data_IF_071710830091
#
_entry.id   IF_071710830091
#
_cell.length_a   1.000
_cell.length_b   1.000
_cell.length_c   1.000
_cell.angle_alpha   90.00
_cell.angle_beta   90.00
_cell.angle_gamma   90.00
#
_symmetry.space_group_name_H-M   'P 1'
#
loop_
_entity.id
_entity.type
_entity.pdbx_description
1 polymer ?
#
# COMPACT_ATOMS: atom_id res chain seq x y z
N UNK A 1 -5.06 15.19 -47.79
CA UNK A 1 -5.59 14.13 -47.06
C UNK A 1 -4.45 13.00 -47.24
N UNK A 2 -4.51 12.51 -45.95
CA UNK A 2 -2.79 11.80 -45.87
C UNK A 2 -2.79 10.63 -46.57
N UNK A 3 -3.40 10.05 -47.24
CA UNK A 3 -3.78 9.05 -48.27
C UNK A 3 -3.07 7.78 -47.36
N UNK A 4 -3.87 7.36 -46.05
CA UNK A 4 -4.34 6.58 -45.64
C UNK A 4 -5.68 6.04 -45.47
N UNK A 5 -6.07 5.32 -46.18
CA UNK A 5 -7.10 4.67 -46.09
C UNK A 5 -7.85 4.06 -44.63
N UNK A 6 -9.32 4.45 -44.29
CA UNK A 6 -9.62 4.23 -42.69
C UNK A 6 -9.35 2.54 -42.26
N UNK A 7 -9.15 1.90 -43.14
CA UNK A 7 -9.01 0.89 -42.46
C UNK A 7 -7.50 0.77 -42.19
N UNK A 8 -6.31 0.96 -42.75
CA UNK A 8 -4.79 1.73 -42.69
C UNK A 8 -4.81 2.11 -41.56
N UNK A 9 -5.77 3.47 -41.31
CA UNK A 9 -5.68 4.11 -39.56
C UNK A 9 -6.36 2.97 -38.62
N UNK A 10 -7.39 1.99 -38.65
CA UNK A 10 -7.71 1.05 -37.62
C UNK A 10 -6.55 0.01 -37.27
N UNK A 11 -5.79 0.13 -38.72
CA UNK A 11 -4.72 -1.41 -38.42
C UNK A 11 -3.48 -0.83 -37.14
N UNK A 12 -3.33 0.54 -37.62
CA UNK A 12 -1.95 1.03 -37.14
C UNK A 12 -2.02 1.22 -35.84
N UNK A 13 -3.66 2.29 -35.13
CA UNK A 13 -3.96 2.19 -33.82
C UNK A 13 -4.05 0.37 -32.94
N UNK A 14 -4.74 -0.38 -33.43
CA UNK A 14 -4.38 -1.97 -33.04
C UNK A 14 -3.07 -2.17 -32.91
N UNK A 15 -2.39 -1.84 -33.74
CA UNK A 15 -0.85 -2.27 -33.73
C UNK A 15 -0.15 -1.84 -32.47
N UNK A 16 -0.65 -0.30 -32.56
CA UNK A 16 -0.17 0.59 -31.66
C UNK A 16 -0.14 0.42 -30.36
N UNK A 17 -1.39 -0.14 -29.62
CA UNK A 17 -2.32 -0.42 -29.02
C UNK A 17 -1.69 -1.64 -28.15
N UNK A 18 -1.71 -2.80 -28.99
CA UNK A 18 -1.47 -3.82 -28.58
C UNK A 18 0.24 -4.29 -28.70
N UNK A 19 0.83 -3.51 -29.57
CA UNK A 19 2.47 -3.18 -29.24
C UNK A 19 2.33 -2.84 -27.68
N UNK A 20 1.76 -1.81 -27.29
CA UNK A 20 2.14 -1.34 -25.70
C UNK A 20 1.73 -2.36 -24.79
N UNK A 21 0.16 -2.74 -25.24
CA UNK A 21 -0.17 -4.12 -24.38
C UNK A 21 0.70 -4.74 -24.15
N UNK A 22 1.86 -5.45 -25.07
CA UNK A 22 2.39 -6.54 -25.28
C UNK A 22 3.96 -6.29 -24.73
N UNK A 23 4.45 -4.65 -23.96
CA UNK A 23 5.50 -4.63 -23.89
C UNK A 23 5.29 -4.27 -22.49
N UNK A 24 4.23 -3.25 -21.96
CA UNK A 24 4.21 -3.10 -20.91
C UNK A 24 3.24 -4.00 -19.79
N UNK A 25 2.18 -4.74 -20.37
CA UNK A 25 1.13 -5.45 -19.74
C UNK A 25 0.05 -4.22 -19.40
N UNK A 26 -1.44 -4.89 -18.91
CA UNK A 26 -2.05 -3.88 -18.49
C UNK A 26 -2.26 -3.95 -17.12
N UNK A 27 -1.72 -4.50 -16.17
CA UNK A 27 -1.66 -5.21 -14.69
C UNK A 27 -0.55 -4.67 -13.63
N UNK A 28 0.52 -4.65 -14.30
CA UNK A 28 2.10 -4.76 -13.78
C UNK A 28 2.74 -3.65 -13.36
N UNK A 29 2.53 -2.57 -14.12
CA UNK A 29 2.65 -1.78 -13.80
C UNK A 29 2.08 -1.22 -12.57
N UNK A 30 1.36 -0.92 -12.48
CA UNK A 30 0.49 -0.40 -11.53
C UNK A 30 0.83 -1.11 -10.46
N UNK A 31 0.61 -2.36 -10.40
CA UNK A 31 0.85 -2.95 -9.06
C UNK A 31 2.39 -2.31 -8.48
N UNK A 32 3.22 -2.92 -9.90
CA UNK A 32 4.49 -2.40 -8.73
C UNK A 32 4.77 -1.14 -8.56
N UNK A 33 4.09 0.14 -9.12
CA UNK A 33 4.18 1.49 -8.44
C UNK A 33 3.72 1.53 -7.54
N UNK A 34 2.36 0.84 -7.25
CA UNK A 34 1.82 0.67 -5.82
C UNK A 34 2.78 -0.22 -4.68
N UNK A 35 3.59 -1.19 -5.27
CA UNK A 35 4.15 -1.50 -3.92
C UNK A 35 5.86 -0.69 -3.79
N UNK A 36 6.23 0.15 -5.15
CA UNK A 36 7.18 0.88 -4.33
C UNK A 36 6.49 2.20 -3.87
N UNK A 37 5.26 2.25 -4.01
CA UNK A 37 4.86 4.19 -3.46
C UNK A 37 5.13 3.02 -1.97
N UNK A 38 4.42 1.78 -1.33
CA UNK A 38 4.45 1.11 0.12
C UNK A 38 5.40 1.15 0.29
N UNK A 39 6.57 0.66 -0.25
CA UNK A 39 8.44 0.41 0.56
C UNK A 39 8.40 2.01 0.40
N UNK A 40 8.21 2.67 -0.27
CA UNK A 40 8.77 4.43 -0.09
C UNK A 40 8.41 4.85 1.46
N UNK A 41 7.04 4.68 1.17
CA UNK A 41 6.92 5.46 2.53
C UNK A 41 7.32 4.21 3.96
N UNK A 42 7.35 3.07 3.98
CA UNK A 42 7.78 2.76 5.23
C UNK A 42 9.16 2.80 5.37
N UNK A 43 10.22 2.82 4.04
CA UNK A 43 11.60 3.33 4.20
C UNK A 43 11.62 4.84 4.80
N UNK A 44 10.69 5.95 4.57
CA UNK A 44 10.85 6.71 4.87
C UNK A 44 10.14 6.98 6.19
N UNK A 45 8.86 6.34 7.05
CA UNK A 45 8.39 7.05 7.94
C UNK A 45 8.41 5.89 9.35
N UNK A 46 8.60 4.54 9.04
CA UNK A 46 8.27 3.30 9.25
C UNK A 46 9.18 3.15 10.72
N UNK A 47 10.24 3.84 10.70
CA UNK A 47 11.31 3.93 12.11
C UNK A 47 10.52 5.31 13.55
N UNK A 48 9.87 6.56 12.30
CA UNK A 48 9.80 8.06 13.12
C UNK A 48 8.74 8.62 13.50
N UNK A 49 7.47 7.93 12.14
CA UNK A 49 6.21 7.57 12.50
C UNK A 49 5.25 6.75 12.65
N UNK A 50 6.11 5.74 12.86
CA UNK A 50 4.98 4.35 13.77
C UNK A 50 5.74 3.99 15.24
N UNK A 51 4.62 3.92 16.27
CA UNK A 51 4.78 3.57 17.14
C UNK A 51 4.99 2.45 17.56
N UNK A 52 5.92 1.37 18.92
CA UNK A 52 5.73 0.54 18.65
C UNK A 52 4.40 -0.20 19.75
N UNK A 53 3.75 -1.38 19.45
CA UNK A 53 2.46 -1.49 20.17
C UNK A 53 2.69 -1.01 21.58
N UNK A 54 3.72 -1.63 22.66
CA UNK A 54 4.48 -1.01 23.90
C UNK A 54 4.73 0.16 24.11
N UNK A 55 4.22 1.17 23.33
CA UNK A 55 4.62 2.59 23.03
C UNK A 55 4.02 3.19 24.62
N UNK A 56 4.73 3.91 25.10
CA UNK A 56 5.11 5.37 25.71
C UNK A 56 5.14 6.66 25.14
N UNK A 57 4.01 7.44 25.16
CA UNK A 57 4.49 8.85 24.83
C UNK A 57 5.44 9.81 25.09
N UNK A 58 5.31 9.80 26.57
CA UNK A 58 6.68 10.55 27.26
C UNK A 58 7.96 9.83 26.87
N UNK A 59 8.41 8.40 27.27
CA UNK A 59 9.69 8.13 26.71
C UNK A 59 10.04 8.27 24.78
N UNK A 60 9.27 8.44 24.30
CA UNK A 60 9.26 8.42 23.01
C UNK A 60 8.01 9.21 22.15
N UNK A 61 8.32 10.59 22.33
CA UNK A 61 7.18 11.40 21.61
C UNK A 61 7.85 11.57 19.75
N UNK A 62 6.53 11.04 19.52
CA UNK A 62 6.54 11.19 17.87
C UNK A 62 5.55 11.96 17.14
N UNK A 63 6.34 12.75 16.62
CA UNK A 63 5.31 13.85 15.71
C UNK A 63 4.57 13.21 14.58
N UNK A 64 3.52 13.49 14.19
CA UNK A 64 2.48 13.01 13.27
C UNK A 64 2.30 11.38 13.48
N UNK A 65 1.40 11.06 13.86
CA UNK A 65 1.72 9.01 13.75
C UNK A 65 0.65 8.57 13.18
N UNK A 66 1.74 7.86 12.19
CA UNK A 66 1.18 7.46 10.95
C UNK A 66 0.49 5.65 11.47
N UNK A 67 0.77 5.19 12.69
CA UNK A 67 0.52 4.06 13.08
C UNK A 67 1.37 3.62 13.46
N UNK A 68 1.16 1.80 14.14
CA UNK A 68 1.89 0.93 15.28
C UNK A 68 2.65 0.05 14.53
N UNK A 69 3.48 -0.12 15.32
CA UNK A 69 4.44 -1.07 14.13
C UNK A 69 4.39 -2.58 15.54
N UNK A 70 5.17 -3.67 15.09
CA UNK A 70 5.44 -4.95 16.10
C UNK A 70 6.19 -5.56 15.22
N UNK A 71 7.17 -5.79 16.17
CA UNK A 71 8.44 -6.77 15.87
C UNK A 71 8.07 -7.77 16.98
N UNK A 72 8.36 -9.39 16.86
CA UNK A 72 8.99 -9.85 17.46
C UNK A 72 10.61 -9.95 18.07
N UNK A 73 10.78 -8.78 17.68
CA UNK A 73 11.83 -8.57 18.47
C UNK A 73 13.47 -10.25 17.96
N UNK A 74 13.07 -11.13 16.95
CA UNK A 74 13.84 -11.77 16.53
C UNK A 74 14.27 -11.24 15.35
N UNK A 75 15.66 -11.54 14.73
CA UNK A 75 16.53 -11.14 13.98
C UNK A 75 15.99 -11.81 12.41
N UNK A 76 15.66 -11.25 11.97
CA UNK A 76 15.07 -11.60 10.03
C UNK A 76 13.55 -12.20 10.31
N UNK A 77 12.63 -11.76 11.08
CA UNK A 77 11.68 -11.53 10.57
C UNK A 77 11.04 -10.20 10.56
N UNK A 78 9.78 -10.45 9.67
CA UNK A 78 8.88 -9.35 9.19
C UNK A 78 8.46 -8.20 10.23
N UNK A 79 8.54 -7.19 10.21
CA UNK A 79 7.90 -6.23 10.61
C UNK A 79 6.63 -5.86 10.53
N UNK A 80 5.88 -6.30 11.18
CA UNK A 80 3.95 -6.05 11.03
C UNK A 80 4.03 -4.46 11.06
N UNK A 81 3.55 -3.69 10.20
CA UNK A 81 2.66 -1.99 10.23
C UNK A 81 1.13 -1.80 10.03
N UNK A 82 0.78 -1.37 11.11
CA UNK A 82 -0.96 -1.08 11.23
C UNK A 82 -0.58 0.03 10.74
N UNK A 83 -0.86 0.67 9.70
CA UNK A 83 -0.98 2.25 9.06
C UNK A 83 -2.32 2.29 8.90
N UNK A 84 -2.38 3.84 10.05
CA UNK A 84 -4.06 4.37 10.34
C UNK A 84 -4.51 4.78 8.34
N UNK A 85 -6.03 4.92 8.72
CA UNK A 85 -6.39 4.96 7.58
C UNK A 85 -6.29 6.36 6.89
N UNK A 86 -6.28 7.31 7.53
CA UNK A 86 -5.53 8.79 6.69
C UNK A 86 -4.11 8.86 6.05
N UNK A 87 -2.66 7.86 6.73
CA UNK A 87 -1.82 8.24 5.79
C UNK A 87 -1.30 6.99 4.87
N UNK A 88 -2.74 6.18 5.17
CA UNK A 88 -2.97 5.12 4.36
C UNK A 88 -3.45 5.77 2.65
N UNK A 89 -4.27 6.29 3.14
CA UNK A 89 -5.15 7.01 2.11
C UNK A 89 -4.09 8.22 1.11
N UNK A 90 -3.51 8.76 2.20
CA UNK A 90 -2.63 9.77 1.56
C UNK A 90 -1.09 9.65 0.99
N UNK A 91 -0.59 8.87 1.39
CA UNK A 91 0.23 8.41 1.14
C UNK A 91 0.82 7.01 0.24
N UNK A 92 0.23 6.06 0.84
CA UNK A 92 0.00 4.75 0.17
C UNK A 92 -0.78 4.54 -0.75
N UNK A 93 -1.61 4.94 -1.05
CA UNK A 93 -3.27 4.95 -1.73
C UNK A 93 -3.08 6.57 -2.70
N UNK A 94 -2.42 6.99 -2.25
CA UNK A 94 -1.81 8.51 -2.98
C UNK A 94 -2.25 8.57 -4.98
N UNK A 95 -3.06 8.47 -5.40
CA UNK A 95 -3.27 8.90 -7.19
C UNK A 95 -4.19 7.29 -7.07
N UNK A 96 -4.32 6.74 -6.75
CA UNK A 96 -5.05 4.81 -6.92
C UNK A 96 -6.10 4.88 -6.05
N UNK A 97 -6.85 3.69 -6.30
CA UNK A 97 -8.70 3.30 -6.05
C UNK A 97 -7.46 2.48 -5.07
N UNK A 98 -8.10 3.06 -3.72
CA UNK A 98 -8.12 2.43 -2.20
C UNK A 98 -8.05 1.26 -2.24
N UNK A 99 -9.02 0.06 -3.01
CA UNK A 99 -9.39 -1.51 -2.83
C UNK A 99 -8.48 -2.01 -3.71
N UNK A 100 -7.98 -1.42 -5.11
CA UNK A 100 -7.19 -1.81 -5.73
C UNK A 100 -5.46 -1.98 -5.23
N UNK A 101 -5.53 -1.21 -4.53
CA UNK A 101 -4.14 -0.96 -3.88
C UNK A 101 -4.04 -1.78 -2.87
N UNK A 102 -5.00 -1.82 -1.89
CA UNK A 102 -5.32 -3.19 -1.01
C UNK A 102 -5.05 -4.34 -1.40
N UNK A 103 -5.52 -4.45 -2.62
CA UNK A 103 -5.74 -5.69 -3.47
C UNK A 103 -4.05 -6.16 -4.08
N UNK A 104 -3.58 -5.36 -4.59
CA UNK A 104 -2.00 -5.53 -5.09
C UNK A 104 -0.86 -5.84 -3.95
N UNK A 105 -1.31 -5.26 -2.75
CA UNK A 105 -0.55 -5.50 -1.99
C UNK A 105 -0.90 -6.60 -0.88
N UNK A 106 -2.20 -6.80 -0.75
CA UNK A 106 -2.01 -8.29 -0.47
C UNK A 106 -1.66 -9.47 -1.06
N UNK A 107 -1.91 -9.14 -2.74
CA UNK A 107 -1.62 -9.82 -3.92
C UNK A 107 0.04 -10.52 -3.99
N UNK A 108 1.07 -9.01 -3.36
CA UNK A 108 2.30 -9.27 -3.24
C UNK A 108 2.47 -9.57 -1.85
N UNK A 109 1.83 -10.08 -1.05
CA UNK A 109 1.72 -10.32 0.68
C UNK A 109 2.48 -9.50 1.37
N UNK A 110 2.36 -8.49 1.07
CA UNK A 110 2.46 -7.16 2.21
C UNK A 110 1.07 -6.45 2.91
N UNK A 111 -0.05 -7.38 2.84
CA UNK A 111 -1.08 -6.93 3.36
C UNK A 111 -1.96 -7.76 3.52
N UNK A 112 -1.93 -7.95 5.04
CA UNK A 112 -2.73 -9.30 5.78
C UNK A 112 -4.37 -8.70 5.22
N UNK A 113 -5.06 -9.81 5.28
CA UNK A 113 -6.73 -9.50 5.17
C UNK A 113 -6.95 -10.16 6.06
N UNK A 114 -8.18 -9.38 6.92
CA UNK A 114 -8.67 -10.12 7.89
C UNK A 114 -9.44 -11.30 7.97
N UNK A 115 -9.40 -12.02 9.31
CA UNK A 115 -10.37 -13.17 9.34
C UNK A 115 -11.60 -13.82 9.03
N UNK A 116 -12.11 -12.53 8.74
CA UNK A 116 -13.52 -12.76 8.36
C UNK A 116 -13.87 -12.44 6.72
N UNK A 117 -12.55 -12.28 6.07
CA UNK A 117 -12.98 -12.21 5.04
C UNK A 117 -13.44 -10.98 3.89
N UNK A 118 -13.90 -10.04 4.82
CA UNK A 118 -14.43 -8.58 4.20
C UNK A 118 -13.72 -7.47 4.73
N UNK A 119 -13.54 -6.88 3.73
CA UNK A 119 -12.44 -5.70 3.59
C UNK A 119 -11.26 -5.95 3.11
N UNK A 120 -10.54 -4.87 4.05
CA UNK A 120 -8.97 -4.61 3.98
C UNK A 120 -8.61 -4.50 5.34
N UNK A 121 -9.35 -3.72 6.48
CA UNK A 121 -9.17 -3.14 7.65
C UNK A 121 -8.63 -4.12 8.83
N UNK A 122 -7.95 -4.41 9.16
CA UNK A 122 -7.19 -5.07 10.53
C UNK A 122 -7.33 -3.72 12.15
N UNK A 123 -7.82 -4.81 12.56
CA UNK A 123 -7.58 -4.01 14.47
C UNK A 123 -6.42 -3.97 15.16
N UNK A 124 -6.28 -2.80 15.26
CA UNK A 124 -4.61 -3.54 15.94
C UNK A 124 -4.63 -3.60 17.31
N UNK A 125 -3.25 -4.78 17.55
CA UNK A 125 -3.60 -5.60 19.42
C UNK A 125 -4.21 -4.18 20.40
N UNK A 126 -4.46 -4.72 21.27
CA UNK A 126 -4.58 -3.74 22.29
C UNK A 126 -3.45 -2.84 22.78
N UNK A 127 -3.75 -1.47 22.46
CA UNK A 127 -2.70 -0.44 22.85
C UNK A 127 -2.72 0.49 24.28
N UNK A 128 -1.70 0.07 24.75
CA UNK A 128 -1.78 0.30 26.63
C UNK A 128 -1.48 1.64 27.00
N UNK A 129 -0.88 2.42 25.78
CA UNK A 129 -1.07 4.07 26.78
C UNK A 129 -2.74 4.61 25.80
N UNK A 130 -3.57 3.90 25.15
CA UNK A 130 -5.00 4.23 25.16
C UNK A 130 -5.77 3.43 25.98
N UNK A 131 -5.01 3.25 26.98
CA UNK A 131 -6.24 2.25 27.48
C UNK A 131 -7.02 0.90 27.48
N UNK A 132 -6.03 0.11 26.73
CA UNK A 132 -6.25 -0.94 25.52
C UNK A 132 -7.08 -0.65 24.59
N UNK A 133 -7.10 0.28 23.83
CA UNK A 133 -8.13 0.62 22.87
C UNK A 133 -7.49 -0.32 21.59
N UNK A 134 -8.73 -0.56 20.46
CA UNK A 134 -7.92 -0.92 19.00
C UNK A 134 -8.48 -0.28 17.86
N UNK A 135 -7.54 0.09 17.41
CA UNK A 135 -7.58 1.06 16.56
C UNK A 135 -8.04 0.67 14.78
N UNK A 136 -8.72 1.13 13.85
CA UNK A 136 -8.92 0.59 12.93
C UNK A 136 -8.12 0.48 11.56
#
# INVERSE_FOLDING_TARGET
>A
VTGWNVQTCRDAIQHNFNAWVKEFGTGNKEHRQIIEQAEAFLTAYGMSRFAPVNYDPASLPISELYGYRESEGRYGEPVLFYVLPEPFKSHVAKGFNKDAVARALHEAGMLKKPASGEGWQIRTPRLKHMKGARLR
#
